data_IF_679605095193
#
_entry.id   IF_679605095193
#
_cell.length_a   1.000
_cell.length_b   1.000
_cell.length_c   1.000
_cell.angle_alpha   90.00
_cell.angle_beta   90.00
_cell.angle_gamma   90.00
#
_symmetry.space_group_name_H-M   'P 1'
#
loop_
_entity.id
_entity.type
_entity.pdbx_description
1 polymer ?
#
# COMPACT_ATOMS: atom_id res chain seq x y z
N UNK A 1 10.79 21.08 -4.52
CA UNK A 1 11.36 20.65 -3.14
C UNK A 1 12.59 19.75 -3.13
N UNK A 2 13.80 20.31 -3.39
CA UNK A 2 14.57 19.56 -3.95
C UNK A 2 15.36 19.36 -2.02
N UNK A 3 15.08 18.03 -2.04
CA UNK A 3 15.97 17.37 -1.14
C UNK A 3 17.12 16.95 -1.82
N UNK A 4 18.43 17.36 -1.54
CA UNK A 4 19.46 16.81 -1.88
C UNK A 4 19.36 15.39 -1.26
N UNK A 5 19.66 14.24 -2.37
CA UNK A 5 19.44 13.32 -1.86
C UNK A 5 20.75 12.79 -0.83
N UNK A 6 20.46 12.23 0.59
CA UNK A 6 21.59 12.05 1.24
C UNK A 6 22.38 11.09 0.79
N UNK A 7 23.86 11.07 0.64
CA UNK A 7 24.46 10.04 0.76
C UNK A 7 24.82 9.05 1.44
N UNK A 8 23.73 8.87 2.88
CA UNK A 8 23.17 7.85 3.23
C UNK A 8 22.23 7.23 2.80
N UNK A 9 21.09 7.62 2.39
CA UNK A 9 20.07 7.02 1.92
C UNK A 9 20.65 6.36 0.74
N UNK A 10 21.49 7.13 -0.46
CA UNK A 10 21.80 5.81 -1.42
C UNK A 10 22.57 4.81 -1.07
N UNK A 11 23.68 5.31 0.45
CA UNK A 11 24.05 3.68 0.31
C UNK A 11 23.41 2.96 0.90
N UNK A 12 21.88 2.99 2.11
CA UNK A 12 20.90 2.14 2.49
C UNK A 12 20.21 1.89 1.81
N UNK A 13 19.97 2.54 0.70
CA UNK A 13 19.17 2.08 -0.46
C UNK A 13 19.78 0.91 -1.41
N UNK A 14 20.99 0.49 -1.79
CA UNK A 14 22.00 0.19 -2.19
C UNK A 14 22.13 -1.31 -1.57
N UNK A 15 22.66 -1.06 -0.14
CA UNK A 15 22.60 -1.95 0.62
C UNK A 15 21.17 -2.86 0.88
N UNK A 16 20.28 -2.38 0.72
CA UNK A 16 18.91 -3.11 1.31
C UNK A 16 18.88 -4.01 -0.18
N UNK A 17 18.57 -2.90 -1.33
CA UNK A 17 18.65 -3.72 -2.54
C UNK A 17 19.65 -4.80 -2.84
N UNK A 18 20.66 -5.06 -3.02
CA UNK A 18 21.91 -5.83 -2.64
C UNK A 18 21.10 -6.91 -1.78
N UNK A 19 20.82 -7.04 -0.53
CA UNK A 19 20.18 -7.72 0.21
C UNK A 19 18.81 -8.61 -0.15
N UNK A 20 18.32 -7.83 -0.68
CA UNK A 20 16.59 -8.36 -1.44
C UNK A 20 17.36 -9.43 -2.51
N UNK A 21 18.31 -9.16 -3.73
CA UNK A 21 19.05 -9.25 -4.16
C UNK A 21 19.47 -11.09 -4.15
N UNK A 22 20.12 -10.87 -3.17
CA UNK A 22 20.71 -12.20 -2.53
C UNK A 22 20.05 -13.14 -1.97
N UNK A 23 18.57 -12.88 -0.65
CA UNK A 23 17.76 -13.55 -1.05
C UNK A 23 16.73 -13.56 -1.89
N UNK A 24 16.17 -13.20 -2.53
CA UNK A 24 15.33 -13.56 -3.62
C UNK A 24 16.22 -14.52 -4.47
N UNK A 25 17.18 -14.07 -4.82
CA UNK A 25 17.77 -14.94 -6.11
C UNK A 25 18.89 -16.12 -5.61
N UNK A 26 19.66 -15.33 -4.60
CA UNK A 26 20.40 -16.83 -4.28
C UNK A 26 20.08 -17.81 -3.32
N UNK A 27 18.67 -17.21 -2.48
CA UNK A 27 18.07 -18.33 -1.61
C UNK A 27 17.04 -18.80 -1.73
N UNK A 28 15.66 -17.73 -2.24
CA UNK A 28 13.99 -17.92 -2.31
C UNK A 28 14.10 -18.83 -3.66
N UNK A 29 14.50 -18.35 -4.88
CA UNK A 29 14.45 -18.74 -6.08
C UNK A 29 15.12 -20.47 -6.07
N UNK A 30 16.62 -20.63 -5.93
CA UNK A 30 16.84 -22.17 -5.96
C UNK A 30 16.11 -23.04 -4.78
N UNK A 31 15.47 -22.57 -3.63
CA UNK A 31 14.85 -23.18 -2.99
C UNK A 31 13.77 -23.83 -3.32
N UNK A 32 13.09 -23.06 -4.05
CA UNK A 32 11.47 -23.41 -4.65
C UNK A 32 11.65 -23.76 -5.69
N UNK A 33 12.96 -23.76 -6.44
CA UNK A 33 13.07 -24.64 -8.36
C UNK A 33 13.71 -25.49 -7.73
N UNK A 34 14.35 -26.20 -6.85
CA UNK A 34 15.41 -27.14 -6.81
C UNK A 34 15.30 -27.83 -5.32
N UNK A 35 14.61 -27.16 -4.13
CA UNK A 35 14.96 -28.34 -2.86
C UNK A 35 16.14 -27.84 -2.69
N UNK A 36 15.91 -28.21 -1.46
CA UNK A 36 17.50 -28.54 -0.77
C UNK A 36 18.48 -29.23 -1.25
N UNK A 37 18.17 -30.33 -2.48
CA UNK A 37 19.13 -31.95 -2.74
C UNK A 37 20.27 -30.93 -3.56
N UNK A 38 20.25 -30.00 -4.37
CA UNK A 38 20.49 -29.54 -5.22
C UNK A 38 22.16 -28.85 -4.97
N UNK A 39 22.66 -29.45 -4.01
CA UNK A 39 24.20 -28.55 -3.20
C UNK A 39 25.51 -28.76 -4.34
N UNK A 40 24.86 -28.97 -5.71
CA UNK A 40 26.23 -28.57 -6.86
C UNK A 40 25.87 -27.32 -7.54
N UNK A 41 24.77 -27.07 -7.60
CA UNK A 41 24.07 -26.67 -8.40
C UNK A 41 23.32 -24.94 -8.27
N UNK A 42 23.85 -24.98 -6.71
CA UNK A 42 23.47 -23.93 -6.62
C UNK A 42 24.08 -22.38 -7.13
N UNK A 43 23.41 -21.29 -7.99
CA UNK A 43 24.05 -20.57 -8.54
C UNK A 43 24.70 -19.77 -7.49
N UNK A 44 25.96 -19.27 -8.14
CA UNK A 44 27.11 -18.35 -7.07
C UNK A 44 26.97 -16.73 -7.65
N UNK A 45 26.13 -16.99 -9.14
CA UNK A 45 26.06 -15.76 -9.43
C UNK A 45 25.13 -14.25 -9.09
N UNK A 46 24.66 -15.26 -7.97
CA UNK A 46 23.56 -14.12 -7.69
C UNK A 46 24.18 -13.39 -6.55
N UNK A 47 25.11 -14.19 -5.53
CA UNK A 47 25.87 -13.78 -4.49
C UNK A 47 26.65 -12.78 -4.99
N UNK A 48 27.61 -13.06 -6.00
CA UNK A 48 28.97 -12.56 -6.31
C UNK A 48 27.88 -11.34 -7.28
N UNK A 49 26.75 -10.85 -7.68
CA UNK A 49 26.05 -9.71 -7.90
C UNK A 49 25.60 -9.06 -6.93
N UNK A 50 25.29 -9.48 -5.93
CA UNK A 50 25.07 -8.91 -4.91
C UNK A 50 26.51 -8.16 -4.45
N UNK A 51 27.29 -8.74 -4.21
CA UNK A 51 28.51 -8.66 -3.63
C UNK A 51 29.02 -7.32 -4.22
N UNK A 52 29.31 -7.78 -5.55
CA UNK A 52 29.28 -6.58 -7.18
C UNK A 52 28.68 -4.99 -6.62
N UNK A 53 27.44 -5.27 -6.53
CA UNK A 53 26.19 -4.35 -5.96
C UNK A 53 26.17 -3.26 -4.70
N UNK A 54 26.41 -4.28 -3.77
CA UNK A 54 26.52 -4.21 -2.63
C UNK A 54 28.19 -2.90 -2.27
N UNK A 55 29.22 -3.79 -3.28
CA UNK A 55 30.67 -2.70 -3.28
C UNK A 55 30.26 -1.85 -3.67
N UNK A 56 29.38 -1.62 -5.39
CA UNK A 56 29.68 -0.09 -5.97
C UNK A 56 28.82 0.64 -5.01
N UNK A 57 28.07 -0.08 -4.42
CA UNK A 57 27.01 0.94 -3.38
C UNK A 57 27.69 1.77 -2.32
N UNK A 58 29.27 0.70 -1.83
CA UNK A 58 29.88 1.48 -0.52
C UNK A 58 30.59 2.40 -1.22
N UNK A 59 31.48 2.07 -2.66
CA UNK A 59 32.63 3.26 -3.19
C UNK A 59 31.97 4.35 -3.83
N UNK A 60 30.77 3.79 -4.67
CA UNK A 60 30.68 5.11 -5.17
C UNK A 60 28.79 5.35 -5.42
N UNK A 61 28.67 6.06 -4.25
CA UNK A 61 26.73 6.02 -3.97
C UNK A 61 26.26 6.92 -4.85
N UNK A 62 27.37 8.07 -5.48
CA UNK A 62 26.80 9.04 -6.44
C UNK A 62 26.17 8.29 -7.86
N UNK A 63 26.30 7.42 -8.07
CA UNK A 63 25.98 6.84 -9.50
C UNK A 63 24.94 5.87 -9.13
N UNK A 64 24.85 5.14 -7.91
CA UNK A 64 23.69 4.63 -7.49
C UNK A 64 21.97 5.57 -7.99
N UNK A 65 22.29 6.83 -7.31
CA UNK A 65 21.65 7.89 -7.89
C UNK A 65 20.43 8.09 -8.67
N UNK A 66 21.33 7.36 -10.55
CA UNK A 66 20.72 7.11 -11.71
C UNK A 66 19.75 6.14 -11.55
N UNK A 67 19.72 4.33 -10.36
CA UNK A 67 19.21 3.72 -10.64
C UNK A 67 17.90 4.28 -9.61
N UNK A 68 18.65 4.47 -8.41
CA UNK A 68 17.69 5.22 -7.79
C UNK A 68 16.43 6.23 -7.95
N UNK A 69 16.52 6.89 -9.18
CA UNK A 69 15.51 8.40 -9.55
C UNK A 69 14.45 7.48 -10.37
N UNK A 70 14.21 6.23 -11.42
CA UNK A 70 13.61 5.54 -12.28
C UNK A 70 12.80 4.53 -11.22
N UNK A 71 13.83 3.98 -10.19
CA UNK A 71 13.17 2.86 -9.21
C UNK A 71 12.10 3.54 -8.48
N UNK A 72 12.14 4.80 -7.48
CA UNK A 72 11.52 5.84 -6.70
C UNK A 72 10.13 6.15 -7.70
N UNK A 73 10.52 6.44 -8.69
CA UNK A 73 9.61 6.57 -9.76
C UNK A 73 8.29 5.29 -10.28
N UNK A 74 8.76 4.20 -10.08
CA UNK A 74 8.18 3.12 -10.39
C UNK A 74 7.61 2.62 -8.88
N UNK A 75 8.26 2.89 -7.83
CA UNK A 75 7.41 2.64 -6.03
C UNK A 75 6.65 3.63 -6.25
N UNK A 76 6.58 5.16 -6.58
CA UNK A 76 5.69 5.73 -5.82
C UNK A 76 4.46 5.26 -7.16
N UNK A 77 4.47 5.25 -8.31
CA UNK A 77 3.53 4.81 -9.17
C UNK A 77 2.46 3.06 -8.71
N UNK A 78 3.39 2.42 -7.62
CA UNK A 78 2.79 0.79 -7.81
C UNK A 78 2.43 1.18 -6.19
N UNK A 79 2.82 2.30 -5.25
CA UNK A 79 1.58 2.72 -4.36
C UNK A 79 0.61 3.59 -4.39
N UNK A 80 0.65 4.60 -5.94
CA UNK A 80 -0.79 4.73 -6.30
C UNK A 80 -1.55 3.75 -6.88
N UNK A 81 -0.87 2.49 -7.52
CA UNK A 81 -1.69 1.93 -8.03
C UNK A 81 -2.90 1.04 -6.02
N UNK A 82 -1.63 0.25 -5.61
CA UNK A 82 -1.69 -0.29 -4.20
C UNK A 82 -3.17 0.49 -3.72
N UNK A 83 -2.76 1.98 -3.42
CA UNK A 83 -3.76 2.78 -2.27
C UNK A 83 -5.18 2.59 -2.69
N UNK A 84 -5.46 2.86 -4.01
CA UNK A 84 -6.45 2.35 -5.03
C UNK A 84 -6.89 0.95 -4.69
N UNK A 85 -6.57 0.44 -4.92
CA UNK A 85 -6.79 -0.89 -4.86
C UNK A 85 -7.40 -1.89 -3.34
N UNK A 86 -6.50 -1.02 -2.58
CA UNK A 86 -7.25 -1.26 -1.14
C UNK A 86 -8.18 -0.57 -0.99
N UNK A 87 -7.97 0.74 -1.43
CA UNK A 87 -9.82 1.52 -1.14
C UNK A 87 -10.69 0.75 -2.29
N UNK A 88 -10.61 -0.13 -3.47
CA UNK A 88 -11.12 -0.66 -3.67
C UNK A 88 -11.66 -1.94 -3.21
N UNK A 89 -10.63 -2.41 -2.76
CA UNK A 89 -11.76 -4.09 -2.07
C UNK A 89 -11.75 -3.81 -1.00
N UNK A 90 -11.35 -2.80 -0.34
CA UNK A 90 -12.33 -1.94 0.93
C UNK A 90 -14.00 -2.08 0.43
N UNK A 91 -14.09 -0.92 -0.32
CA UNK A 91 -15.76 -0.49 -0.92
C UNK A 91 -16.24 -2.10 -1.04
N UNK A 92 -15.67 -2.63 -2.06
CA UNK A 92 -16.26 -4.34 -2.70
C UNK A 92 -16.71 -5.10 -1.72
N UNK A 93 -15.83 -5.17 -0.43
CA UNK A 93 -15.92 -6.35 0.21
C UNK A 93 -16.52 -6.32 1.88
N UNK A 94 -16.68 -4.98 1.70
CA UNK A 94 -16.93 -4.27 3.31
C UNK A 94 -18.69 -3.19 2.65
N UNK A 95 -18.21 -2.59 2.52
CA UNK A 95 -19.26 -1.38 2.15
C UNK A 95 -20.11 -1.69 1.44
N UNK A 96 -19.83 -2.23 0.49
CA UNK A 96 -21.12 -3.01 -0.74
C UNK A 96 -21.96 -4.16 -0.10
N UNK A 97 -21.43 -5.40 0.49
CA UNK A 97 -22.14 -6.22 0.88
C UNK A 97 -22.65 -5.78 2.03
N UNK A 98 -22.63 -4.76 2.63
CA UNK A 98 -23.46 -4.36 3.96
C UNK A 98 -24.28 -2.98 3.48
N UNK A 99 -24.04 -2.42 2.65
CA UNK A 99 -25.00 -2.00 1.86
C UNK A 99 -26.10 -2.90 0.50
N UNK A 100 -25.82 -3.97 0.33
CA UNK A 100 -26.92 -5.33 -0.02
C UNK A 100 -27.71 -5.68 1.02
N UNK A 101 -26.78 -5.62 1.92
CA UNK A 101 -27.26 -6.91 3.21
C UNK A 101 -28.68 -5.27 3.63
N UNK A 102 -28.62 -4.34 3.83
CA UNK A 102 -29.53 -3.74 4.47
C UNK A 102 -30.86 -3.71 2.98
N UNK A 103 -29.98 -3.31 1.94
CA UNK A 103 -31.33 -3.13 0.99
C UNK A 103 -32.02 -4.77 1.23
N UNK A 104 -31.69 -5.72 1.05
CA UNK A 104 -32.00 -7.02 1.47
C UNK A 104 -32.78 -7.17 2.61
N UNK A 105 -32.46 -6.60 3.36
CA UNK A 105 -33.33 -6.46 4.27
C UNK A 105 -34.33 -5.49 5.03
N UNK A 106 -34.38 -4.82 3.85
CA UNK A 106 -35.60 -3.77 3.91
C UNK A 106 -35.42 -2.51 4.64
N UNK A 107 -33.90 -2.51 5.39
CA UNK A 107 -33.48 -1.19 5.87
C UNK A 107 -33.02 0.41 4.85
N UNK A 108 -34.22 0.80 4.88
CA UNK A 108 -33.78 2.11 4.51
C UNK A 108 -33.24 3.17 5.50
N UNK A 109 -32.40 3.49 5.70
CA UNK A 109 -31.72 4.25 7.28
C UNK A 109 -31.87 5.51 6.77
N UNK A 110 -31.49 5.67 5.34
CA UNK A 110 -31.88 7.01 4.62
C UNK A 110 -32.92 7.98 4.40
N UNK A 111 -33.92 6.64 4.32
CA UNK A 111 -35.56 7.39 3.78
C UNK A 111 -35.63 7.83 2.86
N UNK A 112 -34.76 7.25 1.66
CA UNK A 112 -34.34 7.58 0.20
C UNK A 112 -35.94 7.07 -0.73
N UNK A 113 -36.19 6.10 -0.37
CA UNK A 113 -38.09 5.40 -0.84
C UNK A 113 -39.13 7.19 -1.23
N UNK A 114 -38.98 7.27 -2.63
CA UNK A 114 -40.30 8.21 -2.38
C UNK A 114 -41.49 7.60 -2.25
N UNK A 115 -42.02 8.67 -1.12
CA UNK A 115 -43.58 7.95 -0.75
C UNK A 115 -44.49 9.14 -1.42
N UNK A 116 -45.27 8.94 -2.58
CA UNK A 116 -46.51 10.11 -3.34
C UNK A 116 -47.11 10.02 -2.46
N UNK A 117 -47.74 9.19 -1.23
CA UNK A 117 -48.69 9.95 -0.25
C UNK A 117 -48.13 11.24 0.73
N UNK A 118 -47.06 11.31 0.94
CA UNK A 118 -46.17 12.24 1.81
C UNK A 118 -46.54 13.64 1.65
N UNK A 119 -46.99 14.42 2.62
CA UNK A 119 -47.05 16.12 2.10
C UNK A 119 -46.06 16.52 2.13
N UNK A 120 -44.89 15.85 2.97
CA UNK A 120 -43.58 17.19 3.00
C UNK A 120 -42.60 15.43 3.36
N UNK A 121 -41.38 15.82 2.96
CA UNK A 121 -40.58 14.91 3.72
C UNK A 121 -39.95 15.60 4.88
N UNK A 122 -39.84 17.01 4.83
CA UNK A 122 -39.29 17.81 6.07
C UNK A 122 -39.61 16.54 7.56
N UNK A 123 -38.31 16.42 7.77
CA UNK A 123 -38.43 16.36 9.32
C UNK A 123 -38.73 17.31 10.22
N UNK A 124 -39.08 17.41 10.98
CA UNK A 124 -39.81 18.73 11.71
C UNK A 124 -38.26 18.81 12.69
N UNK A 125 -38.19 19.78 13.07
CA UNK A 125 -36.59 19.84 14.20
C UNK A 125 -37.42 19.89 15.60
N UNK A 126 -37.00 19.00 16.31
CA UNK A 126 -37.92 18.70 17.85
C UNK A 126 -37.33 20.42 18.67
N UNK A 127 -38.10 21.53 19.58
CA UNK A 127 -37.37 22.05 19.75
C UNK A 127 -36.60 21.97 21.18
N UNK A 128 -35.10 21.97 21.31
CA UNK A 128 -34.63 21.54 22.16
C UNK A 128 -34.83 22.72 23.32
N UNK A 129 -34.54 22.41 24.40
CA UNK A 129 -34.59 23.33 25.46
C UNK A 129 -33.47 24.28 26.04
N UNK A 130 -33.76 25.14 26.29
CA UNK A 130 -32.27 26.37 26.14
C UNK A 130 -31.08 25.52 26.81
N UNK A 131 -31.63 25.03 28.08
CA UNK A 131 -30.46 23.77 28.86
C UNK A 131 -29.62 22.81 28.12
N UNK A 132 -30.48 22.27 27.09
CA UNK A 132 -29.00 21.63 26.31
C UNK A 132 -28.09 22.33 25.90
N UNK A 133 -27.99 23.67 25.63
CA UNK A 133 -26.68 24.38 25.21
C UNK A 133 -25.55 24.49 26.77
N UNK A 134 -25.93 24.23 27.71
CA UNK A 134 -25.39 24.44 29.35
C UNK A 134 -24.52 23.46 29.17
N UNK A 135 -24.40 22.42 28.91
CA UNK A 135 -23.87 20.98 28.96
C UNK A 135 -23.28 20.36 27.21
N UNK A 136 -22.38 21.42 26.15
CA UNK A 136 -22.63 20.68 24.98
C UNK A 136 -21.79 19.38 24.86
N UNK A 137 -21.59 18.59 26.04
CA UNK A 137 -20.90 17.38 25.72
C UNK A 137 -21.40 16.46 26.97
#
# INVERSE_FOLDING_TARGET
MNKTLDRQELRQFGLRFAGVLAVLFGLLIPWFRFGLAAWPAWPMWPWIAAALVAAWAAVHPASVRFLYAPWMKFAAVAQWVNTRLIMLLLFYLVMLPIGLLLRLFGKDSMQRRFDPQAETYRVESEKQPPSHLEKPF
#
